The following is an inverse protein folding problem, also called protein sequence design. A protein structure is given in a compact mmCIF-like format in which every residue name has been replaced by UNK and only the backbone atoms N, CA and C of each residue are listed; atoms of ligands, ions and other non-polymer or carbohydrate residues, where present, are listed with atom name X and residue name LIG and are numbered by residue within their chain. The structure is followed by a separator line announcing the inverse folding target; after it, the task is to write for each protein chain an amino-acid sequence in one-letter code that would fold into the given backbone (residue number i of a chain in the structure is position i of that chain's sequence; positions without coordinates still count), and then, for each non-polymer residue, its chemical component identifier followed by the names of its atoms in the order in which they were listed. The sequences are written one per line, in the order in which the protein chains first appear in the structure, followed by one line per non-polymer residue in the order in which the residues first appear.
data_IF_115734255772
#
_entry.id   IF_115734255772
#
_cell.length_a   1.000
_cell.length_b   1.000
_cell.length_c   1.000
_cell.angle_alpha   90.00
_cell.angle_beta   90.00
_cell.angle_gamma   90.00
#
_symmetry.space_group_name_H-M   'P 1'
#
loop_
_entity.id
_entity.type
_entity.pdbx_description
1 polymer ?
#
# COMPACT_ATOMS: atom_id res chain seq x y z
N UNK A 1 -16.63 18.63 2.56
CA UNK A 1 -15.86 18.16 3.57
C UNK A 1 -14.73 16.47 2.67
N UNK A 2 -13.52 16.72 2.88
CA UNK A 2 -13.09 15.67 1.10
C UNK A 2 -12.62 14.77 1.91
N UNK A 3 -13.10 14.04 1.49
CA UNK A 3 -12.90 12.47 1.47
C UNK A 3 -11.70 11.19 1.98
N UNK A 4 -10.76 12.12 2.67
CA UNK A 4 -9.67 11.43 3.19
C UNK A 4 -9.34 10.65 4.19
N UNK A 5 -10.48 10.20 4.90
CA UNK A 5 -10.54 9.46 5.84
C UNK A 5 -10.99 8.27 6.07
N UNK A 6 -11.29 7.83 4.47
CA UNK A 6 -11.90 6.51 4.01
C UNK A 6 -10.73 5.49 3.50
N UNK A 7 -9.75 5.90 4.24
CA UNK A 7 -8.33 5.37 3.26
C UNK A 7 -7.86 4.41 4.40
N UNK A 8 -8.25 4.44 5.63
CA UNK A 8 -7.53 3.50 6.35
C UNK A 8 -7.67 1.94 6.43
N UNK A 9 -9.17 1.85 6.07
CA UNK A 9 -9.42 0.26 6.65
C UNK A 9 -9.05 -1.12 5.08
N UNK A 10 -9.19 -0.48 3.64
CA UNK A 10 -9.15 -1.11 2.39
C UNK A 10 -7.63 -1.16 2.56
N UNK A 11 -6.97 0.10 2.24
CA UNK A 11 -5.51 0.06 2.25
C UNK A 11 -4.75 -0.92 3.18
N UNK A 12 -5.04 -1.14 4.36
CA UNK A 12 -4.45 -2.01 5.25
C UNK A 12 -4.85 -3.27 5.58
N UNK A 13 -5.97 -3.35 4.98
CA UNK A 13 -6.59 -4.96 5.07
C UNK A 13 -5.99 -5.88 3.86
N UNK A 14 -5.61 -5.33 2.56
CA UNK A 14 -5.23 -5.66 1.21
C UNK A 14 -3.63 -5.54 1.45
N UNK A 15 -3.20 -4.74 2.93
CA UNK A 15 -1.46 -4.75 3.24
C UNK A 15 -1.23 -6.01 3.79
N UNK A 16 -1.99 -6.27 4.56
CA UNK A 16 -2.13 -7.05 5.87
C UNK A 16 -2.55 -8.58 4.77
N UNK A 17 -3.32 -9.01 4.26
CA UNK A 17 -3.83 -9.92 3.19
C UNK A 17 -2.33 -10.24 3.02
N UNK A 18 -1.94 -10.03 1.85
CA UNK A 18 -0.62 -9.26 1.25
C UNK A 18 0.99 -10.03 2.18
N UNK A 19 1.25 -8.92 3.07
CA UNK A 19 1.95 -9.75 3.77
C UNK A 19 1.89 -10.93 4.07
N UNK A 20 0.38 -11.49 4.92
CA UNK A 20 0.44 -12.67 5.46
C UNK A 20 0.79 -13.96 4.88
N UNK A 21 0.35 -14.15 2.89
CA UNK A 21 0.43 -14.86 1.99
C UNK A 21 2.36 -14.78 2.00
N UNK A 22 2.79 -13.64 2.08
CA UNK A 22 3.84 -13.43 1.68
C UNK A 22 4.47 -14.04 2.76
N UNK A 23 4.35 -14.29 3.92
CA UNK A 23 4.78 -14.47 5.36
C UNK A 23 4.58 -15.67 5.48
N UNK A 24 3.41 -16.44 4.86
CA UNK A 24 3.52 -18.25 4.54
C UNK A 24 4.13 -18.95 3.72
N UNK A 25 4.70 -17.64 2.45
CA UNK A 25 5.24 -18.41 1.70
C UNK A 25 7.08 -18.18 2.24
N UNK A 26 7.61 -16.96 2.78
CA UNK A 26 8.98 -17.08 2.84
C UNK A 26 9.39 -16.51 4.40
N UNK A 27 10.87 -17.22 4.85
CA UNK A 27 11.21 -16.95 6.46
C UNK A 27 10.84 -15.62 6.20
N UNK A 28 10.09 -14.78 7.33
CA UNK A 28 9.99 -13.61 8.16
C UNK A 28 10.69 -12.22 7.80
N UNK A 29 11.56 -12.49 6.85
CA UNK A 29 12.50 -10.61 6.44
C UNK A 29 11.75 -9.69 5.51
N UNK A 30 10.45 -10.04 4.87
CA UNK A 30 10.09 -9.19 4.61
C UNK A 30 9.28 -8.16 4.95
N UNK A 31 8.38 -8.26 5.94
CA UNK A 31 7.64 -7.53 6.84
C UNK A 31 8.32 -5.66 7.25
N UNK A 32 9.58 -5.47 6.82
CA UNK A 32 10.49 -4.75 7.52
C UNK A 32 9.89 -3.68 6.80
N UNK A 33 9.64 -4.00 5.72
CA UNK A 33 9.93 -2.55 4.28
C UNK A 33 8.47 -2.70 3.41
N UNK A 34 7.38 -1.62 4.09
CA UNK A 34 6.42 -1.65 2.80
C UNK A 34 6.74 -1.83 0.94
N UNK A 35 7.96 -1.29 1.16
CA UNK A 35 7.96 -1.40 -0.58
C UNK A 35 8.65 -2.77 -0.82
N UNK A 36 9.00 -3.46 -0.02
CA UNK A 36 10.14 -4.57 0.04
C UNK A 36 8.30 -5.62 -0.63
N UNK A 37 7.29 -5.75 0.75
CA UNK A 37 6.34 -5.96 0.78
C UNK A 37 5.53 -6.18 -1.14
N UNK A 38 5.25 -4.82 -1.39
CA UNK A 38 5.06 -4.77 -2.84
C UNK A 38 5.83 -5.23 -3.96
N UNK A 39 7.27 -5.42 -3.49
CA UNK A 39 8.41 -6.07 -4.71
C UNK A 39 7.90 -7.27 -4.29
N UNK A 40 8.13 -8.04 -3.72
CA UNK A 40 7.90 -9.25 -3.48
C UNK A 40 6.25 -9.90 -3.61
N UNK A 41 5.14 -9.23 -3.88
CA UNK A 41 4.11 -9.09 -4.42
C UNK A 41 3.81 -9.42 -5.94
N UNK A 42 4.81 -8.38 -6.56
CA UNK A 42 4.80 -8.57 -8.21
C UNK A 42 5.65 -9.67 -8.25
N UNK A 43 6.85 -9.92 -8.18
CA UNK A 43 7.76 -11.27 -8.30
C UNK A 43 7.26 -12.39 -7.93
N UNK A 44 6.31 -12.54 -6.89
CA UNK A 44 5.85 -14.15 -6.60
C UNK A 44 4.65 -14.29 -6.67
N UNK A 45 4.01 -13.71 -7.20
CA UNK A 45 2.54 -14.19 -7.62
C UNK A 45 2.16 -13.08 -8.79
N UNK A 46 2.51 -11.85 -8.91
CA UNK A 46 1.98 -11.22 -10.61
C UNK A 46 2.74 -11.54 -12.05
N UNK A 47 4.16 -11.88 -11.53
CA UNK A 47 5.10 -12.38 -12.69
C UNK A 47 4.33 -13.69 -12.79
N UNK A 48 4.49 -14.48 -11.85
CA UNK A 48 4.16 -15.98 -11.92
C UNK A 48 2.90 -16.24 -12.06
N UNK A 49 2.30 -15.11 -12.36
CA UNK A 49 0.31 -15.32 -12.97
C UNK A 49 -0.44 -16.49 -11.82
N UNK A 50 -0.51 -15.92 -10.84
CA UNK A 50 -0.66 -16.87 -9.92
C UNK A 50 -1.97 -15.85 -9.40
N UNK A 51 -1.19 -14.42 -9.64
CA UNK A 51 -2.61 -13.18 -9.59
C UNK A 51 -2.77 -12.37 -10.50
N UNK A 52 -3.77 -12.33 -11.07
CA UNK A 52 -4.10 -11.10 -12.32
C UNK A 52 -3.33 -9.89 -12.53
N UNK A 53 -2.85 -9.77 -13.57
CA UNK A 53 -2.06 -8.39 -13.92
C UNK A 53 -2.63 -7.12 -13.26
N UNK A 54 -3.90 -6.86 -13.63
CA UNK A 54 -5.47 -6.19 -12.89
C UNK A 54 -5.25 -5.93 -11.67
N UNK A 55 -4.48 -7.02 -10.58
CA UNK A 55 -4.82 -6.88 -9.01
C UNK A 55 -3.61 -6.23 -8.85
N UNK A 56 -2.43 -6.29 -9.26
CA UNK A 56 -1.06 -5.80 -9.34
C UNK A 56 -1.14 -4.58 -9.54
N UNK A 57 -2.00 -4.03 -10.74
CA UNK A 57 -1.97 -2.26 -10.75
C UNK A 57 -2.87 -1.88 -9.46
N UNK A 58 -4.33 -2.72 -9.19
CA UNK A 58 -4.98 -2.46 -8.38
C UNK A 58 -4.17 -2.28 -6.83
N UNK A 59 -3.36 -3.18 -6.58
CA UNK A 59 -2.55 -2.98 -5.36
C UNK A 59 -1.42 -2.09 -5.34
N UNK A 60 -0.81 -1.34 -6.17
CA UNK A 60 -0.15 -0.42 -6.40
C UNK A 60 -0.91 0.77 -6.50
N UNK A 61 -2.16 1.07 -7.08
CA UNK A 61 -2.90 2.31 -6.72
C UNK A 61 -3.08 2.52 -5.01
N UNK A 62 -3.63 0.89 -4.33
CA UNK A 62 -3.73 1.03 -2.64
C UNK A 62 -2.65 1.57 -2.50
N UNK A 63 -1.43 1.06 -2.26
CA UNK A 63 -0.04 1.53 -1.72
C UNK A 63 0.00 3.00 -1.78
N UNK A 64 0.09 3.54 -3.22
CA UNK A 64 0.19 4.94 -3.57
C UNK A 64 -0.72 5.89 -2.89
N UNK A 65 -2.25 5.66 -2.35
CA UNK A 65 -3.28 6.31 -1.89
C UNK A 65 -2.25 6.46 -0.35
N UNK A 66 -2.32 5.34 0.30
CA UNK A 66 -1.89 4.97 1.46
C UNK A 66 -0.78 5.89 1.80
N UNK A 67 0.48 5.77 0.53
CA UNK A 67 1.97 6.76 1.26
C UNK A 67 1.71 8.00 1.29
N UNK A 68 0.84 7.98 0.36
CA UNK A 68 0.17 9.87 0.32
C UNK A 68 -0.33 10.33 1.66
N UNK A 69 -1.59 9.43 2.01
CA UNK A 69 -1.99 10.09 3.50
C UNK A 69 -1.03 9.65 4.61
N UNK A 70 0.17 8.71 4.62
CA UNK A 70 1.11 8.43 5.45
C UNK A 70 2.04 9.76 5.62
N UNK A 71 2.26 9.86 4.51
CA UNK A 71 3.83 10.85 4.20
C UNK A 71 3.65 12.39 3.81
N UNK A 72 2.44 12.37 2.94
CA UNK A 72 2.32 13.82 2.27
C UNK A 72 1.64 14.95 3.67
N UNK A 73 2.84 15.94 3.82
CA UNK A 73 2.29 16.78 5.25
C UNK A 73 1.38 17.72 4.18
N UNK A 74 0.45 17.67 5.01
CA UNK A 74 -1.17 18.95 4.91
C UNK A 74 -0.86 20.10 5.00
N UNK A 75 0.00 20.63 3.89
CA UNK A 75 0.10 22.16 4.13
C UNK A 75 -1.09 23.25 4.33
N UNK A 76 -0.99 23.25 5.52
CA UNK A 76 -2.41 24.12 6.13
C UNK A 76 -1.43 25.55 5.99
N UNK A 77 -1.50 25.95 4.81
CA UNK A 77 -1.50 27.69 4.94
C UNK A 77 -2.22 28.07 5.83
N UNK A 78 -1.90 28.87 6.92
CA UNK A 78 -2.72 29.59 7.40
C UNK A 78 -2.37 30.64 6.71
N UNK A 79 -3.78 31.33 5.54
CA UNK A 79 -3.12 33.11 5.15
C UNK A 79 -3.15 33.62 6.88
N UNK A 80 -1.99 34.41 7.15
CA UNK A 80 -1.23 35.50 7.51
C UNK A 80 -2.25 36.42 7.09
N UNK A 81 -3.27 37.17 7.63
CA UNK A 81 -4.26 38.33 7.51
C UNK A 81 -3.39 39.38 7.57
N UNK A 82 -3.89 40.34 6.66
CA UNK A 82 -3.27 41.99 6.25
C UNK A 82 -2.63 42.51 6.74
#
# INVERSE_FOLDING_TARGET
MPKIITVSRLCYSVFYAVAAVLTAMEKEQLLKKHSAVRAAFHLNMVKTMVVPKKFGSLYDKLFEVRHRADYQPMVVLAKEKC
#
